data_IF_708919211074
#
_entry.id   IF_708919211074
#
_cell.length_a   1.000
_cell.length_b   1.000
_cell.length_c   1.000
_cell.angle_alpha   90.00
_cell.angle_beta   90.00
_cell.angle_gamma   90.00
#
_symmetry.space_group_name_H-M   'P 1'
#
loop_
_entity.id
_entity.type
_entity.pdbx_description
1 polymer ?
#
# COMPACT_ATOMS: atom_id res chain seq x y z
N UNK A 1 -7.96 4.16 0.15
CA UNK A 1 -8.31 5.92 0.20
C UNK A 1 -7.64 6.92 1.15
N UNK A 2 -7.14 7.96 0.36
CA UNK A 2 -6.81 8.77 1.38
C UNK A 2 -8.00 9.42 2.22
N UNK A 3 -9.23 9.44 1.85
CA UNK A 3 -10.62 10.44 1.92
C UNK A 3 -11.46 8.73 2.22
N UNK A 4 -11.93 8.93 3.52
CA UNK A 4 -13.04 8.07 3.65
C UNK A 4 -14.53 8.13 2.70
N UNK A 5 -14.28 9.41 2.16
CA UNK A 5 -15.68 9.47 1.41
C UNK A 5 -15.43 9.40 -0.18
N UNK A 6 -13.72 9.33 -0.45
CA UNK A 6 -13.35 8.74 -1.61
C UNK A 6 -14.35 7.77 -2.62
N UNK A 7 -14.49 8.42 -3.74
CA UNK A 7 -15.99 7.99 -4.63
C UNK A 7 -15.09 7.81 -6.27
N UNK A 8 -15.77 6.87 -6.99
CA UNK A 8 -15.05 6.66 -8.21
C UNK A 8 -16.66 7.14 -8.99
N UNK A 9 -16.72 7.58 -10.27
CA UNK A 9 -17.61 7.48 -11.61
C UNK A 9 -17.45 6.20 -12.30
N UNK A 10 -18.34 5.76 -12.58
CA UNK A 10 -18.59 4.87 -13.90
C UNK A 10 -19.17 4.71 -14.86
N UNK A 11 -18.97 5.01 -16.19
CA UNK A 11 -19.64 4.39 -17.53
C UNK A 11 -20.57 3.59 -17.49
N UNK A 12 -21.72 3.15 -17.00
CA UNK A 12 -21.89 2.13 -17.14
C UNK A 12 -22.54 1.31 -18.72
N UNK A 13 -22.43 2.16 -19.78
CA UNK A 13 -22.79 1.56 -21.10
C UNK A 13 -21.19 0.92 -21.47
N UNK A 14 -20.29 1.73 -20.78
CA UNK A 14 -18.57 0.95 -21.27
C UNK A 14 -18.88 -0.15 -20.48
N UNK A 15 -19.27 -0.58 -19.57
CA UNK A 15 -18.86 -1.31 -18.69
C UNK A 15 -19.81 -2.85 -19.43
N UNK A 16 -20.82 -2.28 -19.80
CA UNK A 16 -21.81 -3.24 -20.29
C UNK A 16 -20.78 -3.77 -21.82
N UNK A 17 -20.43 -3.06 -22.16
CA UNK A 17 -19.85 -3.20 -24.06
C UNK A 17 -18.63 -3.89 -23.69
N UNK A 18 -17.75 -4.10 -22.45
CA UNK A 18 -16.38 -4.53 -22.43
C UNK A 18 -16.75 -5.51 -21.25
N UNK A 19 -18.22 -5.96 -20.92
CA UNK A 19 -17.80 -7.01 -19.87
C UNK A 19 -17.63 -7.15 -18.35
N UNK A 20 -16.94 -5.80 -17.59
CA UNK A 20 -15.90 -5.35 -16.85
C UNK A 20 -16.84 -5.99 -15.49
N UNK A 21 -16.37 -6.13 -14.73
CA UNK A 21 -16.78 -6.50 -13.55
C UNK A 21 -15.76 -6.08 -12.53
N UNK A 22 -16.23 -5.52 -11.32
CA UNK A 22 -15.80 -4.15 -10.48
C UNK A 22 -15.65 -5.08 -8.51
N UNK A 23 -14.33 -5.27 -8.48
CA UNK A 23 -15.05 -6.21 -7.02
C UNK A 23 -14.18 -5.58 -5.79
N UNK A 24 -14.58 -5.07 -4.64
CA UNK A 24 -14.04 -4.73 -3.76
C UNK A 24 -12.87 -5.32 -2.90
N UNK A 25 -11.63 -5.51 -2.87
CA UNK A 25 -10.65 -6.43 -2.28
C UNK A 25 -9.88 -5.71 -1.06
N UNK A 26 -9.97 -6.27 0.19
CA UNK A 26 -8.93 -6.10 1.47
C UNK A 26 -8.19 -6.51 1.67
N UNK A 27 -6.89 -6.46 1.46
CA UNK A 27 -5.66 -7.41 1.46
C UNK A 27 -5.41 -9.02 0.94
N UNK A 28 -6.25 -8.98 -0.33
CA UNK A 28 -6.14 -9.83 -1.11
C UNK A 28 -6.99 -10.80 -0.57
N UNK A 29 -7.58 -11.06 0.34
CA UNK A 29 -8.45 -11.63 1.48
C UNK A 29 -7.95 -13.17 1.61
N UNK A 30 -6.39 -12.41 2.22
CA UNK A 30 -4.98 -13.19 2.76
C UNK A 30 -5.67 -13.32 4.45
N UNK A 31 -5.32 -15.00 4.73
CA UNK A 31 -4.94 -14.82 6.11
C UNK A 31 -3.30 -14.37 6.55
N UNK A 32 -3.38 -13.03 7.31
CA UNK A 32 -2.35 -13.01 7.81
C UNK A 32 -1.32 -13.60 8.28
N UNK A 33 -1.81 -14.53 9.22
CA UNK A 33 -0.97 -15.58 9.82
C UNK A 33 -0.44 -16.52 8.86
N UNK A 34 -0.73 -17.28 7.81
CA UNK A 34 0.03 -17.64 6.66
C UNK A 34 0.48 -17.07 5.64
N UNK A 35 -0.11 -15.75 4.73
CA UNK A 35 0.69 -15.11 4.32
C UNK A 35 1.66 -13.94 4.49
N UNK A 36 2.09 -13.14 5.59
CA UNK A 36 3.26 -12.87 5.87
C UNK A 36 4.07 -13.52 6.08
N UNK A 37 4.13 -14.53 6.86
CA UNK A 37 5.52 -15.58 6.91
C UNK A 37 5.54 -15.98 5.50
N UNK A 38 4.90 -16.28 4.34
CA UNK A 38 5.52 -16.07 3.29
C UNK A 38 6.39 -14.89 2.29
N UNK A 39 5.62 -14.15 2.33
CA UNK A 39 6.23 -12.97 1.99
C UNK A 39 7.56 -12.53 2.88
N UNK A 40 7.48 -12.46 4.27
CA UNK A 40 8.79 -12.99 4.98
C UNK A 40 10.23 -14.22 4.32
N UNK A 41 9.62 -14.99 3.89
CA UNK A 41 10.70 -16.03 3.41
C UNK A 41 11.07 -15.39 1.54
N UNK A 42 9.96 -15.22 1.15
CA UNK A 42 10.43 -14.53 -0.47
C UNK A 42 11.14 -12.97 -0.45
N UNK A 43 11.17 -12.37 0.84
CA UNK A 43 12.15 -11.20 1.04
C UNK A 43 13.25 -11.71 1.60
N UNK A 44 13.40 -12.75 2.02
CA UNK A 44 15.12 -13.69 2.23
C UNK A 44 15.49 -14.10 1.25
N UNK A 45 14.75 -14.33 0.48
CA UNK A 45 15.63 -15.32 -1.10
C UNK A 45 16.16 -14.18 -2.30
N UNK A 46 15.35 -12.73 -2.12
CA UNK A 46 15.77 -11.59 -2.75
C UNK A 46 14.66 -11.52 -3.54
N UNK A 47 13.74 -12.15 -3.42
CA UNK A 47 12.09 -11.79 -4.26
C UNK A 47 11.24 -11.45 -4.04
N UNK A 48 11.03 -10.45 -3.08
CA UNK A 48 9.79 -9.50 -2.49
C UNK A 48 10.84 -8.30 -2.22
N UNK A 49 11.35 -7.38 -2.52
CA UNK A 49 12.68 -6.79 -1.72
C UNK A 49 11.69 -5.27 -1.28
N UNK A 50 10.98 -5.30 -0.56
CA UNK A 50 10.14 -5.04 0.37
C UNK A 50 10.41 -3.54 0.98
N UNK A 51 12.06 -3.38 1.15
CA UNK A 51 12.78 -2.75 1.86
C UNK A 51 13.27 -1.60 0.82
N UNK A 52 13.05 -1.84 -0.34
CA UNK A 52 13.23 -0.78 -1.48
C UNK A 52 12.23 0.11 -1.23
N UNK A 53 10.73 -0.10 -0.56
CA UNK A 53 9.52 1.08 -0.59
C UNK A 53 9.55 1.60 0.64
N UNK A 54 10.77 1.37 1.80
CA UNK A 54 10.86 1.84 2.75
C UNK A 54 11.80 3.20 2.94
N UNK A 55 11.29 4.45 3.40
CA UNK A 55 12.13 5.35 4.19
C UNK A 55 11.97 5.62 5.41
N UNK A 56 12.96 5.71 6.07
CA UNK A 56 13.50 5.59 7.29
C UNK A 56 13.72 7.26 8.12
N UNK A 57 12.98 7.31 9.07
CA UNK A 57 12.61 8.97 9.31
C UNK A 57 12.94 8.66 11.10
N UNK A 58 13.59 9.41 11.53
CA UNK A 58 14.30 9.55 13.14
C UNK A 58 12.63 10.04 13.75
N UNK A 59 11.98 9.60 15.08
CA UNK A 59 11.35 9.89 15.62
C UNK A 59 10.83 11.42 15.76
N UNK A 60 11.93 12.30 15.83
CA UNK A 60 12.05 13.91 15.76
C UNK A 60 11.78 14.18 14.51
N UNK A 61 11.69 13.71 13.52
CA UNK A 61 11.45 13.95 12.02
C UNK A 61 10.12 13.55 11.44
N UNK A 62 9.20 13.35 12.41
CA UNK A 62 8.16 12.87 12.08
C UNK A 62 6.54 13.43 11.21
N UNK A 63 6.93 14.83 11.66
CA UNK A 63 6.37 16.17 10.64
C UNK A 63 6.84 16.09 9.24
N UNK A 64 7.92 15.89 9.14
CA UNK A 64 8.83 15.56 7.98
C UNK A 64 8.03 14.37 6.89
N UNK A 65 8.02 12.91 7.83
CA UNK A 65 7.50 11.94 7.13
C UNK A 65 6.42 11.93 6.54
N UNK A 66 5.19 12.52 7.46
CA UNK A 66 4.16 13.05 7.23
C UNK A 66 4.17 13.40 5.86
N UNK A 67 4.96 14.99 6.52
CA UNK A 67 4.93 15.82 4.30
C UNK A 67 5.41 15.10 3.29
N UNK A 68 5.88 14.12 3.51
CA UNK A 68 6.53 13.51 2.64
C UNK A 68 5.91 12.55 1.83
N UNK A 69 5.01 11.70 3.00
CA UNK A 69 4.47 10.97 2.28
C UNK A 69 2.87 11.33 2.02
N UNK A 70 2.14 12.72 1.95
CA UNK A 70 1.53 13.05 1.60
C UNK A 70 2.01 14.01 0.09
N UNK A 71 2.88 14.40 -0.46
CA UNK A 71 3.56 14.98 -1.48
C UNK A 71 3.72 13.36 -2.21
N UNK A 72 3.81 12.03 -1.79
CA UNK A 72 4.20 11.10 -2.69
C UNK A 72 6.03 11.22 -2.80
N UNK A 73 6.55 11.50 -1.63
CA UNK A 73 7.97 11.53 -1.77
C UNK A 73 8.72 10.25 -1.21
N UNK A 74 7.91 9.92 -0.64
CA UNK A 74 8.17 8.18 0.15
C UNK A 74 6.76 7.52 -0.83
N UNK A 75 7.02 6.19 -0.37
CA UNK A 75 5.73 5.22 -0.36
C UNK A 75 5.50 4.42 0.92
N UNK A 76 6.36 4.19 1.46
CA UNK A 76 6.20 3.63 3.32
C UNK A 76 7.55 4.32 4.13
N UNK A 77 6.60 5.50 4.78
CA UNK A 77 7.61 6.27 5.86
C UNK A 77 7.38 4.87 7.18
N UNK A 78 8.59 4.82 7.78
CA UNK A 78 8.99 3.88 8.66
C UNK A 78 9.96 4.93 10.07
N UNK A 79 9.20 4.99 11.15
CA UNK A 79 10.18 6.03 12.17
C UNK A 79 10.96 5.20 12.89
N UNK A 80 12.08 5.54 13.07
CA UNK A 80 13.27 4.63 14.09
C UNK A 80 13.11 5.32 15.64
N UNK A 81 13.37 4.82 16.52
CA UNK A 81 12.68 5.56 17.92
C UNK A 81 14.38 5.42 18.69
N UNK A 82 15.36 5.27 17.74
CA UNK A 82 16.42 5.39 18.13
C UNK A 82 17.41 6.88 17.54
#
# INVERSE_FOLDING_TARGET
PKALDAAISLNILHMLSLGISICGVTEGNADPQTFLPELVALNAKGLFPYEKLITRYRLADINQAVADQHAGRCVKAVLTMA
#
